data_IF_528837181051
#
_entry.id   IF_528837181051
#
_cell.length_a   1.000
_cell.length_b   1.000
_cell.length_c   1.000
_cell.angle_alpha   90.00
_cell.angle_beta   90.00
_cell.angle_gamma   90.00
#
_symmetry.space_group_name_H-M   'P 1'
#
loop_
_entity.id
_entity.type
_entity.pdbx_description
1 polymer ?
#
# COMPACT_ATOMS: atom_id res chain seq x y z
N UNK A 1 13.88 -30.40 2.85
CA UNK A 1 12.74 -29.30 3.53
C UNK A 1 11.41 -29.00 2.77
N UNK A 2 10.36 -30.07 3.25
CA UNK A 2 9.19 -29.80 3.11
C UNK A 2 8.78 -28.47 3.26
N UNK A 3 7.87 -28.06 1.80
CA UNK A 3 7.04 -26.09 1.82
C UNK A 3 6.13 -26.35 2.47
N UNK A 4 5.47 -26.40 4.11
CA UNK A 4 4.09 -26.71 3.96
C UNK A 4 3.18 -25.99 2.96
N UNK A 5 1.86 -26.75 3.17
CA UNK A 5 1.06 -26.14 1.63
C UNK A 5 0.44 -25.07 2.20
N UNK A 6 0.10 -24.19 3.35
CA UNK A 6 -0.17 -23.20 4.04
C UNK A 6 0.64 -22.10 3.80
N UNK A 7 2.05 -22.10 4.06
CA UNK A 7 2.64 -21.30 3.25
C UNK A 7 2.76 -20.88 2.09
N UNK A 8 2.65 -22.14 1.07
CA UNK A 8 2.35 -21.98 -0.35
C UNK A 8 1.49 -21.11 -0.92
N UNK A 9 0.42 -21.49 -0.13
CA UNK A 9 -1.46 -20.71 -0.24
C UNK A 9 -1.34 -19.08 0.09
N UNK A 10 -0.21 -19.04 1.20
CA UNK A 10 -0.10 -17.60 1.69
C UNK A 10 0.66 -16.35 0.55
N UNK A 11 2.03 -17.28 0.19
CA UNK A 11 2.60 -16.35 -0.82
C UNK A 11 1.82 -16.40 -2.23
N UNK A 12 0.80 -17.54 -2.56
CA UNK A 12 0.53 -17.41 -3.87
C UNK A 12 -0.50 -16.46 -3.77
N UNK A 13 -1.24 -15.93 -2.56
CA UNK A 13 -2.30 -14.77 -2.28
C UNK A 13 -1.72 -13.29 -2.70
N UNK A 14 -0.39 -12.96 -2.86
CA UNK A 14 -0.10 -12.03 -2.54
C UNK A 14 0.12 -11.30 -4.13
N UNK A 15 -0.26 -9.89 -4.22
CA UNK A 15 -0.37 -9.26 -5.52
C UNK A 15 1.72 -9.06 -5.83
N UNK A 16 1.50 -9.59 -7.38
CA UNK A 16 3.23 -9.22 -7.44
C UNK A 16 3.55 -7.69 -7.69
N UNK A 17 2.52 -6.77 -7.92
CA UNK A 17 2.93 -5.38 -7.74
C UNK A 17 3.26 -4.64 -6.77
N UNK A 18 2.56 -5.44 -5.10
CA UNK A 18 2.67 -4.90 -3.78
C UNK A 18 4.28 -5.83 -3.11
N UNK A 19 4.79 -7.07 -3.92
CA UNK A 19 5.73 -6.79 -3.75
C UNK A 19 7.07 -6.50 -4.19
N UNK A 20 6.81 -6.02 -5.69
CA UNK A 20 7.83 -5.15 -6.28
C UNK A 20 7.82 -4.07 -5.70
N UNK A 21 6.51 -3.24 -5.04
CA UNK A 21 6.52 -1.44 -4.79
C UNK A 21 7.56 -1.84 -3.22
N UNK A 22 7.41 -2.90 -2.23
CA UNK A 22 8.32 -3.33 -1.17
C UNK A 22 9.97 -3.99 -1.53
N UNK A 23 9.94 -3.83 -2.21
CA UNK A 23 11.84 -4.68 -3.02
C UNK A 23 12.18 -3.15 -3.52
N UNK A 24 11.60 -2.19 -3.85
CA UNK A 24 11.47 -1.11 -4.50
C UNK A 24 11.97 -0.19 -3.07
N UNK A 25 10.87 0.03 -2.02
CA UNK A 25 10.96 0.73 -0.60
C UNK A 25 12.24 0.49 0.01
N UNK A 26 12.60 -1.21 -0.33
CA UNK A 26 13.80 -1.52 0.85
C UNK A 26 14.97 -1.22 -0.48
N UNK A 27 15.28 -0.78 -1.28
CA UNK A 27 16.62 -0.63 -1.98
C UNK A 27 16.80 -1.84 -2.75
N UNK A 28 15.91 -2.29 -3.04
CA UNK A 28 16.38 -3.19 -4.29
C UNK A 28 16.08 -2.52 -5.47
N UNK A 29 17.15 -2.83 -6.56
CA UNK A 29 16.99 -1.89 -7.65
C UNK A 29 16.54 -2.74 -8.81
N UNK A 30 15.69 -2.02 -9.90
CA UNK A 30 15.53 -3.30 -10.86
C UNK A 30 16.57 -3.55 -11.80
N UNK A 31 17.09 -4.62 -11.99
CA UNK A 31 18.20 -4.86 -12.99
C UNK A 31 17.99 -4.64 -14.48
N UNK A 32 16.99 -6.09 -14.55
CA UNK A 32 15.82 -6.06 -15.77
C UNK A 32 14.64 -6.48 -15.64
N UNK A 33 14.26 -6.17 -16.51
CA UNK A 33 12.36 -6.69 -17.14
C UNK A 33 12.30 -8.01 -18.14
N UNK A 34 11.86 -8.85 -18.03
CA UNK A 34 11.42 -10.10 -18.93
C UNK A 34 10.15 -9.59 -19.15
N UNK A 35 9.69 -9.14 -20.37
CA UNK A 35 8.58 -8.32 -20.86
C UNK A 35 7.26 -7.95 -19.93
N UNK A 36 6.45 -8.40 -19.84
CA UNK A 36 5.24 -8.43 -18.92
C UNK A 36 5.51 -9.30 -17.16
N UNK A 37 6.34 -10.59 -18.02
CA UNK A 37 5.99 -12.16 -17.16
C UNK A 37 6.51 -11.74 -16.29
N UNK A 38 8.15 -11.08 -15.79
CA UNK A 38 8.64 -11.00 -14.55
C UNK A 38 9.72 -9.65 -14.65
N UNK A 39 10.66 -9.58 -13.45
CA UNK A 39 11.25 -8.46 -13.55
C UNK A 39 12.69 -9.29 -12.26
N UNK A 40 14.13 -8.83 -12.85
CA UNK A 40 14.97 -9.24 -12.07
C UNK A 40 15.67 -7.92 -10.82
N UNK A 41 15.50 -8.15 -10.05
CA UNK A 41 15.63 -7.06 -8.71
C UNK A 41 17.38 -7.37 -7.89
N UNK A 42 17.98 -6.73 -8.06
CA UNK A 42 19.35 -6.73 -7.67
C UNK A 42 19.49 -5.85 -6.18
N UNK A 43 19.71 -6.28 -4.93
CA UNK A 43 20.67 -5.39 -4.13
C UNK A 43 22.10 -6.16 -4.13
N UNK A 44 22.64 -5.03 -3.10
CA UNK A 44 24.32 -4.99 -2.89
C UNK A 44 23.85 -4.88 -1.04
N UNK A 45 23.99 -5.94 -0.45
CA UNK A 45 24.03 -5.95 1.08
C UNK A 45 25.55 -6.99 1.47
N UNK A 46 26.08 -6.22 2.66
CA UNK A 46 27.43 -7.07 3.28
C UNK A 46 28.14 -7.29 2.53
N UNK A 47 28.45 -6.35 1.18
CA UNK A 47 29.61 -6.79 -0.07
C UNK A 47 29.18 -8.07 -0.85
N UNK A 48 28.40 -8.43 -0.93
CA UNK A 48 27.23 -9.97 -1.88
C UNK A 48 26.13 -8.89 -2.45
N UNK A 49 26.34 -9.37 -3.67
CA UNK A 49 25.22 -9.09 -4.33
C UNK A 49 23.97 -9.88 -4.51
N UNK A 50 22.88 -9.94 -3.98
CA UNK A 50 21.62 -10.72 -4.56
C UNK A 50 20.45 -10.65 -5.33
N UNK A 51 20.30 -11.19 -5.77
CA UNK A 51 19.05 -11.32 -6.49
C UNK A 51 17.70 -11.94 -6.50
N UNK A 52 16.74 -11.15 -6.76
CA UNK A 52 15.29 -11.91 -7.01
C UNK A 52 14.85 -11.79 -8.01
N UNK A 53 14.17 -13.41 -8.84
CA UNK A 53 13.65 -13.01 -9.86
C UNK A 53 11.85 -12.98 -9.64
N UNK A 54 11.35 -11.88 -9.99
CA UNK A 54 9.97 -11.70 -9.58
C UNK A 54 8.99 -12.12 -10.19
N UNK A 55 8.41 -13.27 -10.51
CA UNK A 55 7.14 -13.27 -11.13
C UNK A 55 5.99 -12.10 -11.15
N UNK A 56 5.58 -11.32 -11.92
CA UNK A 56 4.74 -10.22 -12.48
C UNK A 56 3.13 -10.77 -12.74
N UNK A 57 2.93 -12.05 -13.06
CA UNK A 57 1.69 -12.51 -14.12
C UNK A 57 1.12 -14.14 -12.51
N UNK A 58 0.33 -13.90 -12.40
CA UNK A 58 -0.30 -15.29 -11.55
C UNK A 58 -0.64 -16.16 -12.31
N UNK A 59 -0.92 -16.68 -13.64
CA UNK A 59 -1.31 -17.63 -14.42
C UNK A 59 -0.45 -18.55 -14.26
N UNK A 60 0.95 -18.69 -14.24
CA UNK A 60 2.19 -19.83 -14.41
C UNK A 60 1.50 -20.71 -13.42
N UNK A 61 1.54 -22.44 -13.62
CA UNK A 61 1.10 -22.77 -12.41
C UNK A 61 2.40 -23.15 -11.27
N UNK A 62 3.40 -22.71 -11.51
CA UNK A 62 4.43 -22.42 -10.81
C UNK A 62 4.76 -21.27 -9.95
N UNK A 63 3.69 -20.57 -10.23
CA UNK A 63 3.92 -19.10 -9.44
C UNK A 63 4.32 -19.02 -8.20
N UNK A 64 3.45 -19.56 -7.58
CA UNK A 64 3.56 -19.78 -5.92
C UNK A 64 4.72 -20.42 -5.15
N UNK A 65 5.41 -21.09 -6.10
CA UNK A 65 6.61 -21.48 -6.06
C UNK A 65 7.95 -20.90 -6.03
N UNK A 66 7.61 -19.99 -7.65
CA UNK A 66 8.97 -18.44 -7.98
C UNK A 66 8.60 -17.81 -6.87
N UNK A 67 7.38 -17.05 -6.04
CA UNK A 67 7.19 -16.39 -5.08
C UNK A 67 7.37 -16.70 -3.88
N UNK A 68 7.44 -18.11 -3.24
CA UNK A 68 8.26 -18.38 -2.53
C UNK A 68 9.73 -18.53 -2.29
N UNK A 69 10.05 -18.68 -3.46
CA UNK A 69 11.97 -18.55 -3.48
C UNK A 69 12.14 -17.02 -3.49
N UNK A 70 11.30 -15.80 -3.76
CA UNK A 70 11.26 -14.94 -3.67
C UNK A 70 11.56 -14.59 -2.53
N UNK A 71 10.59 -14.73 -1.22
CA UNK A 71 10.25 -14.88 0.28
C UNK A 71 11.64 -15.72 0.79
N UNK A 72 11.86 -16.63 0.63
CA UNK A 72 13.63 -17.07 0.49
C UNK A 72 14.85 -15.94 0.72
N UNK A 73 14.67 -15.83 -0.40
CA UNK A 73 15.86 -14.63 -0.73
C UNK A 73 16.00 -13.88 0.15
N UNK A 74 14.48 -12.86 0.47
CA UNK A 74 14.18 -11.68 1.61
C UNK A 74 14.78 -12.58 2.92
N UNK A 75 14.12 -13.26 3.53
CA UNK A 75 14.50 -13.66 4.59
C UNK A 75 15.82 -14.08 5.15
N UNK A 76 16.77 -14.39 3.99
CA UNK A 76 18.30 -14.05 4.27
C UNK A 76 18.99 -13.06 3.83
N UNK A 77 18.36 -11.71 2.70
CA UNK A 77 18.88 -10.43 3.01
C UNK A 77 18.39 -10.01 4.26
N UNK A 78 17.33 -9.79 4.49
CA UNK A 78 17.12 -8.97 5.87
C UNK A 78 16.95 -9.51 7.33
N UNK A 79 17.64 -10.91 7.15
CA UNK A 79 17.64 -11.18 8.50
C UNK A 79 16.38 -11.28 9.70
N UNK A 80 15.34 -11.58 9.01
CA UNK A 80 14.06 -11.40 9.45
C UNK A 80 13.18 -12.84 8.99
N UNK A 81 12.29 -13.32 9.46
CA UNK A 81 11.79 -14.58 9.24
C UNK A 81 10.63 -14.13 8.42
N UNK A 82 10.83 -14.91 7.29
CA UNK A 82 9.57 -14.19 5.80
C UNK A 82 7.84 -14.73 5.97
N UNK A 83 7.48 -14.93 7.16
CA UNK A 83 5.90 -14.97 7.96
C UNK A 83 6.01 -12.92 8.35
N UNK A 84 6.94 -12.63 9.14
CA UNK A 84 6.95 -11.64 9.78
C UNK A 84 7.53 -10.35 8.08
N UNK A 85 7.85 -10.74 6.85
CA UNK A 85 8.21 -10.11 5.85
C UNK A 85 6.60 -10.22 4.96
N UNK A 86 6.11 -11.22 5.18
CA UNK A 86 4.56 -11.66 4.36
C UNK A 86 3.42 -11.18 5.13
N UNK A 87 3.73 -10.74 6.60
CA UNK A 87 2.64 -10.03 6.93
C UNK A 87 2.85 -8.85 6.64
N UNK A 88 3.80 -8.21 6.86
CA UNK A 88 4.28 -6.34 6.14
C UNK A 88 3.93 -6.42 4.46
N UNK A 89 3.27 -7.65 4.13
CA UNK A 89 3.08 -7.30 3.09
C UNK A 89 1.56 -7.05 2.76
N UNK A 90 0.64 -7.57 4.06
CA UNK A 90 -0.56 -7.75 3.50
C UNK A 90 -0.70 -6.57 3.80
N UNK A 91 -1.77 -6.08 2.46
CA UNK A 91 -1.60 -4.96 1.85
C UNK A 91 -3.35 -4.29 2.42
N UNK A 92 -3.14 -3.17 2.82
CA UNK A 92 -4.72 -2.32 2.86
C UNK A 92 -5.49 -3.12 1.71
N UNK A 93 -5.41 -3.00 0.55
CA UNK A 93 -6.38 -3.57 -0.14
C UNK A 93 -7.10 -4.26 0.15
N UNK A 94 -6.13 -5.72 0.56
CA UNK A 94 -7.11 -6.85 1.27
C UNK A 94 -7.64 -6.90 2.33
N UNK A 95 -7.45 -5.58 3.04
CA UNK A 95 -8.02 -5.24 4.45
C UNK A 95 -9.29 -4.48 4.18
N UNK A 96 -9.30 -3.59 3.01
CA UNK A 96 -10.61 -3.16 2.41
C UNK A 96 -11.25 -4.30 1.80
N UNK A 97 -11.22 -4.82 1.21
CA UNK A 97 -11.93 -6.30 0.94
C UNK A 97 -12.55 -6.95 1.95
N UNK A 98 -11.62 -7.30 3.01
CA UNK A 98 -11.82 -7.84 4.08
C UNK A 98 -13.06 -7.30 4.62
N UNK A 99 -12.90 -5.88 5.04
CA UNK A 99 -13.62 -4.65 6.19
C UNK A 99 -15.07 -4.34 5.28
N UNK A 100 -14.63 -4.43 3.92
CA UNK A 100 -15.72 -4.09 2.91
C UNK A 100 -15.86 -2.35 2.91
N UNK A 101 -14.37 -1.90 3.37
CA UNK A 101 -14.28 -0.21 3.24
C UNK A 101 -13.66 0.06 2.05
N UNK A 102 -13.67 1.30 1.58
CA UNK A 102 -13.07 2.30 0.45
C UNK A 102 -11.63 2.47 1.52
N UNK A 103 -10.15 2.87 0.86
CA UNK A 103 -9.11 2.34 1.22
C UNK A 103 -8.48 2.94 0.62
N UNK A 104 -8.13 4.68 0.78
CA UNK A 104 -7.02 5.35 0.64
C UNK A 104 -5.82 4.97 1.04
N UNK A 105 -4.58 4.34 0.39
CA UNK A 105 -3.21 4.47 0.63
C UNK A 105 -2.33 5.54 0.51
N UNK A 106 -1.95 6.22 1.10
CA UNK A 106 -0.97 7.13 1.21
C UNK A 106 0.45 6.80 1.37
N UNK A 107 1.41 7.25 0.12
CA UNK A 107 2.47 7.06 0.50
C UNK A 107 3.21 8.08 0.33
N UNK A 108 4.09 8.77 1.47
CA UNK A 108 4.89 9.90 0.89
C UNK A 108 6.43 9.58 0.66
N UNK A 109 6.84 10.04 -0.72
CA UNK A 109 7.84 9.60 -1.17
C UNK A 109 8.67 10.89 -0.97
N UNK A 110 9.41 11.58 0.11
CA UNK A 110 9.47 12.93 -0.07
C UNK A 110 11.51 12.68 -0.98
N UNK A 111 11.22 13.89 -1.76
CA UNK A 111 12.46 13.79 -2.94
C UNK A 111 13.56 14.37 -2.52
N UNK A 112 13.84 15.22 -0.98
CA UNK A 112 14.55 15.76 -0.60
C UNK A 112 15.88 15.36 0.12
N UNK A 113 16.99 15.86 -0.60
CA UNK A 113 18.21 15.19 0.24
C UNK A 113 18.54 13.78 0.67
N UNK A 114 18.91 13.00 0.35
CA UNK A 114 19.49 10.87 0.70
C UNK A 114 19.56 11.13 2.46
N UNK A 115 19.75 12.01 2.91
CA UNK A 115 19.99 11.94 4.25
C UNK A 115 18.56 12.57 5.30
N UNK A 116 17.61 12.82 4.56
CA UNK A 116 16.26 13.23 5.44
C UNK A 116 15.33 12.62 5.95
N UNK A 117 15.71 11.65 6.56
CA UNK A 117 14.68 10.45 7.14
C UNK A 117 14.04 11.14 8.55
N UNK A 118 13.00 12.28 8.07
CA UNK A 118 12.37 12.70 9.52
C UNK A 118 12.01 14.21 8.47
N UNK A 119 10.24 13.69 8.62
CA UNK A 119 9.09 14.83 8.63
C UNK A 119 8.62 15.69 9.52
N UNK A 120 8.74 17.31 9.30
CA UNK A 120 7.73 17.75 10.60
C UNK A 120 6.48 17.71 11.22
N UNK A 121 6.32 17.27 12.10
CA UNK A 121 5.15 16.80 12.50
C UNK A 121 4.13 18.16 12.09
N UNK A 122 4.33 19.45 11.81
CA UNK A 122 3.80 20.97 11.54
C UNK A 122 3.44 20.22 10.05
N UNK A 123 4.33 19.85 8.92
CA UNK A 123 4.48 19.71 7.51
C UNK A 123 3.12 18.54 7.83
N UNK A 124 3.06 17.04 8.73
CA UNK A 124 2.35 16.06 8.56
C UNK A 124 1.00 16.56 8.80
N UNK A 125 1.04 17.05 9.59
CA UNK A 125 -0.56 18.07 10.57
C UNK A 125 -0.98 18.40 9.30
N UNK A 126 -0.69 19.69 8.44
CA UNK A 126 -0.52 20.33 7.47
C UNK A 126 -1.63 19.51 6.20
N UNK A 127 -0.70 18.15 5.61
CA UNK A 127 -1.31 17.59 4.77
C UNK A 127 -2.01 16.83 4.86
N UNK A 128 -2.75 16.35 6.56
CA UNK A 128 -3.70 15.72 6.88
C UNK A 128 -4.76 16.82 7.32
N UNK A 129 -5.09 17.81 7.58
CA UNK A 129 -5.66 18.97 7.10
C UNK A 129 -6.09 19.26 6.35
N UNK A 130 -5.37 19.63 5.10
CA UNK A 130 -5.39 19.54 3.68
C UNK A 130 -6.59 18.29 3.23
N UNK A 131 -6.06 17.22 3.45
CA UNK A 131 -7.06 16.20 3.00
C UNK A 131 -8.48 16.13 3.75
N UNK A 132 -8.53 16.20 4.66
CA UNK A 132 -9.81 16.70 5.50
C UNK A 132 -10.35 17.41 4.96
N UNK A 133 -9.77 18.71 4.50
CA UNK A 133 -10.64 20.13 4.09
C UNK A 133 -10.79 19.41 2.41
N UNK A 134 -10.31 18.62 2.03
CA UNK A 134 -10.99 18.59 0.58
C UNK A 134 -12.04 17.33 0.65
N UNK A 135 -12.41 16.41 1.44
CA UNK A 135 -13.19 15.51 1.34
C UNK A 135 -14.38 15.95 2.16
N UNK A 136 -14.36 17.24 2.99
CA UNK A 136 -15.36 18.34 3.43
C UNK A 136 -16.36 18.97 2.43
N UNK A 137 -15.31 19.72 1.40
CA UNK A 137 -15.81 20.24 0.19
C UNK A 137 -16.19 19.25 -0.93
N UNK A 138 -15.55 18.01 -1.08
CA UNK A 138 -16.59 17.04 -1.99
C UNK A 138 -17.51 16.68 -1.64
N UNK A 139 -17.76 16.62 -0.12
CA UNK A 139 -18.79 15.61 0.51
C UNK A 139 -20.35 16.85 0.50
N UNK A 140 -19.73 18.08 0.64
CA UNK A 140 -20.37 19.51 0.68
C UNK A 140 -21.18 19.81 -0.65
N UNK A 141 -20.10 19.50 -1.72
CA UNK A 141 -20.51 19.62 -2.93
C UNK A 141 -21.56 18.47 -3.81
N UNK A 142 -21.59 17.62 -3.21
CA UNK A 142 -22.00 15.92 -3.78
C UNK A 142 -24.12 15.90 -3.24
N UNK A 143 -23.85 16.58 -1.80
CA UNK A 143 -24.70 16.47 -1.29
C UNK A 143 -25.89 17.97 -1.79
N UNK A 144 -25.21 18.93 -2.10
CA UNK A 144 -25.88 20.35 -2.46
C UNK A 144 -25.69 20.95 -3.44
N UNK A 145 -25.05 19.76 -4.34
CA UNK A 145 -24.80 19.85 -5.70
C UNK A 145 -24.21 21.25 -6.63
N UNK A 146 -24.03 21.70 -5.04
CA UNK A 146 -23.49 23.10 -5.24
C UNK A 146 -21.89 24.19 -4.45
N UNK A 147 -21.17 24.73 -4.85
CA UNK A 147 -20.31 25.21 -4.27
C UNK A 147 -20.63 26.10 -3.39
N UNK A 148 -21.30 25.82 -2.08
CA UNK A 148 -21.43 26.94 -1.01
C UNK A 148 -20.18 27.19 -0.32
N UNK A 149 -19.68 28.77 -0.30
CA UNK A 149 -18.43 29.24 0.94
C UNK A 149 -18.98 29.44 1.61
N UNK A 150 -19.31 28.79 3.02
CA UNK A 150 -19.81 29.12 4.14
C UNK A 150 -19.74 27.83 5.18
N UNK A 151 -20.14 27.77 6.62
CA UNK A 151 -20.25 26.76 7.30
C UNK A 151 -20.58 25.32 6.60
N UNK A 152 -19.91 24.89 6.60
CA UNK A 152 -20.12 23.13 6.14
C UNK A 152 -21.00 22.64 7.66
N UNK A 153 -22.40 21.94 6.77
CA UNK A 153 -23.35 20.96 8.33
C UNK A 153 -22.51 20.13 8.72
N UNK A 154 -22.87 19.63 10.11
CA UNK A 154 -22.65 18.82 10.79
C UNK A 154 -22.51 17.82 10.47
N UNK A 155 -23.35 17.34 9.91
CA UNK A 155 -23.55 16.00 9.10
C UNK A 155 -22.81 15.63 8.35
N UNK A 156 -22.31 16.66 7.11
CA UNK A 156 -21.73 16.34 6.36
C UNK A 156 -20.33 16.64 6.74
N UNK A 157 -19.66 17.03 8.04
CA UNK A 157 -17.99 16.39 8.74
C UNK A 157 -18.19 15.45 9.08
N UNK A 158 -19.29 14.94 10.06
CA UNK A 158 -19.55 13.39 10.53
C UNK A 158 -19.21 12.65 9.15
N UNK A 159 -19.49 12.55 7.94
CA UNK A 159 -19.91 11.57 6.85
C UNK A 159 -18.50 11.41 6.42
N UNK A 160 -17.93 12.88 6.17
CA UNK A 160 -16.87 13.19 5.71
C UNK A 160 -15.46 12.96 6.58
N UNK A 161 -15.35 12.66 7.89
CA UNK A 161 -14.21 12.63 8.96
C UNK A 161 -13.52 11.44 8.11
N UNK A 162 -12.24 11.69 8.58
CA UNK A 162 -11.07 10.86 8.03
C UNK A 162 -10.32 10.29 9.81
N UNK A 163 -10.37 9.03 9.57
CA UNK A 163 -10.17 8.18 10.94
C UNK A 163 -8.77 7.39 10.15
N UNK A 164 -7.72 7.64 10.96
CA UNK A 164 -6.66 6.28 11.02
C UNK A 164 -6.70 5.41 11.47
N UNK A 165 -7.43 4.66 10.49
CA UNK A 165 -7.64 3.22 11.31
C UNK A 165 -7.16 1.86 11.05
N UNK A 166 -5.89 2.17 10.73
CA UNK A 166 -4.23 1.37 11.29
C UNK A 166 -3.03 1.94 10.79
N UNK A 167 -1.82 1.23 11.64
CA UNK A 167 -0.89 2.26 11.07
C UNK A 167 0.16 0.51 10.58
N UNK A 168 0.92 0.71 9.88
CA UNK A 168 1.24 -0.16 9.01
C UNK A 168 3.20 0.15 9.22
N UNK A 169 4.13 -0.17 8.69
CA UNK A 169 5.50 -0.51 8.86
C UNK A 169 5.91 1.04 8.10
N UNK A 170 6.05 2.07 8.61
CA UNK A 170 6.68 3.31 7.50
C UNK A 170 4.80 4.23 6.96
N UNK A 171 3.89 3.50 7.14
CA UNK A 171 2.78 4.17 6.81
C UNK A 171 1.65 3.89 7.73
N UNK A 172 -0.16 4.30 7.51
CA UNK A 172 -0.88 4.45 8.01
C UNK A 172 -2.12 4.36 6.63
N UNK A 173 -3.33 4.11 7.68
CA UNK A 173 -4.50 3.86 6.39
C UNK A 173 -5.51 4.68 6.97
N UNK A 174 -5.86 5.19 6.28
CA UNK A 174 -7.00 6.37 6.72
C UNK A 174 -8.28 5.78 5.92
N UNK A 175 -9.71 5.87 6.75
CA UNK A 175 -10.74 5.20 6.68
C UNK A 175 -11.90 6.67 6.48
N UNK A 176 -12.76 7.17 5.55
CA UNK A 176 -13.65 7.55 5.83
C UNK A 176 -15.14 7.50 6.52
N UNK A 177 -15.82 8.08 7.68
CA UNK A 177 -16.43 7.40 8.23
C UNK A 177 -17.75 6.88 7.92
N UNK A 178 -18.21 7.23 6.77
CA UNK A 178 -19.07 6.62 5.63
C UNK A 178 -18.57 5.37 4.97
N UNK A 179 -18.56 4.57 5.51
CA UNK A 179 -18.79 2.70 4.88
C UNK A 179 -19.34 2.22 5.36
N UNK A 180 -20.83 2.73 5.93
CA UNK A 180 -21.60 1.27 6.43
C UNK A 180 -22.85 1.55 5.70
N UNK A 181 -23.60 2.26 5.09
CA UNK A 181 -24.64 2.24 4.05
C UNK A 181 -24.44 2.69 2.51
N UNK A 182 -23.20 3.33 2.25
CA UNK A 182 -23.31 4.08 0.84
C UNK A 182 -22.39 4.40 0.35
N UNK A 183 -21.91 3.59 -0.24
CA UNK A 183 -20.91 3.80 -1.28
C UNK A 183 -20.52 5.01 -2.05
N UNK A 184 -19.95 6.36 -1.20
CA UNK A 184 -19.90 7.16 -1.83
C UNK A 184 -18.57 7.30 -3.36
N UNK A 185 -19.78 7.31 -4.61
CA UNK A 185 -19.57 7.03 -5.99
C UNK A 185 -18.26 7.86 -6.59
N UNK A 186 -17.11 8.04 -5.42
CA UNK A 186 -16.65 9.45 -5.56
C UNK A 186 -15.28 9.51 -6.48
N UNK A 187 -15.19 8.02 -6.96
CA UNK A 187 -13.69 7.93 -7.74
C UNK A 187 -14.02 6.76 -8.92
N UNK A 188 -15.55 6.49 -9.43
CA UNK A 188 -15.62 5.54 -10.64
C UNK A 188 -16.25 6.47 -11.88
N UNK A 189 -16.33 7.91 -11.08
CA UNK A 189 -16.68 8.68 -12.13
C UNK A 189 -15.33 10.03 -12.55
N UNK A 190 -15.38 9.74 -13.87
CA UNK A 190 -14.41 10.84 -14.71
C UNK A 190 -14.77 12.10 -13.76
N UNK A 191 -13.66 12.86 -13.38
CA UNK A 191 -14.61 14.65 -13.96
C UNK A 191 -14.55 15.22 -14.80
#
# INVERSE_FOLDING_TARGET
MRVSNSEMIEVSSLEPLSVYNYLEDNGWKEERKIDNRACILIINKNQKKYSILLPLEKEPPDFASRMYDVFRVLEVVEERPKSEIIAGLKNPQQLAIQKKCEILSLRFKFIFEEYKRELSAKQMGKILISLQDFFDAVGQYELTKTYTKGKIAQEILDQTELSIFETFQGSFGIKLTMAENGQLDLLERPL
#
